data_IF_475074637456
#
_entry.id   IF_475074637456
#
_cell.length_a   1.000
_cell.length_b   1.000
_cell.length_c   1.000
_cell.angle_alpha   90.00
_cell.angle_beta   90.00
_cell.angle_gamma   90.00
#
_symmetry.space_group_name_H-M   'P 1'
#
loop_
_entity.id
_entity.type
_entity.pdbx_description
1 polymer ?
#
# COMPACT_ATOMS: atom_id res chain seq x y z
N UNK A 1 15.93 15.53 9.67
CA UNK A 1 17.14 14.71 9.58
C UNK A 1 16.06 13.54 8.75
N UNK A 2 17.16 12.86 7.90
CA UNK A 2 16.55 11.84 6.81
C UNK A 2 16.02 11.06 7.82
N UNK A 3 14.87 10.38 6.87
CA UNK A 3 14.27 9.16 7.29
C UNK A 3 14.91 7.66 7.21
N UNK A 4 16.13 7.40 8.26
CA UNK A 4 16.25 5.39 7.97
C UNK A 4 15.25 4.32 7.30
N UNK A 5 14.51 4.38 8.35
CA UNK A 5 13.17 3.87 8.60
C UNK A 5 11.99 3.76 9.37
N UNK A 6 11.07 2.40 8.60
CA UNK A 6 10.06 2.83 8.84
C UNK A 6 9.59 0.98 10.00
N UNK A 7 8.92 1.34 10.71
CA UNK A 7 8.80 -0.21 11.99
C UNK A 7 7.05 0.22 12.35
N UNK A 8 6.36 -1.24 12.24
CA UNK A 8 5.38 -1.53 12.92
C UNK A 8 5.83 -2.38 14.03
N UNK A 9 4.90 -1.97 15.72
CA UNK A 9 4.96 -3.07 16.29
C UNK A 9 3.86 -4.00 16.20
N UNK A 10 4.19 -5.36 16.39
CA UNK A 10 3.15 -6.45 16.12
C UNK A 10 2.73 -6.69 17.52
N UNK A 11 2.45 -6.73 18.46
CA UNK A 11 1.73 -7.35 19.50
C UNK A 11 0.98 -8.78 19.34
N UNK A 12 1.47 -9.83 19.83
CA UNK A 12 0.68 -11.05 19.89
C UNK A 12 1.10 -11.49 21.79
N UNK A 13 -0.08 -11.98 22.01
CA UNK A 13 0.89 -12.59 23.56
C UNK A 13 1.83 -13.37 23.47
N UNK A 14 3.06 -13.03 23.79
CA UNK A 14 4.81 -14.01 24.08
C UNK A 14 5.18 -13.61 23.28
N UNK A 15 4.62 -13.21 21.90
CA UNK A 15 5.53 -12.83 20.51
C UNK A 15 5.13 -11.22 20.50
N UNK A 16 6.38 -10.34 20.73
CA UNK A 16 6.17 -9.38 20.21
C UNK A 16 7.64 -9.31 19.25
N UNK A 17 7.46 -8.55 18.10
CA UNK A 17 8.18 -8.16 17.06
C UNK A 17 8.14 -7.03 16.09
N UNK A 18 9.22 -6.14 15.89
CA UNK A 18 9.16 -4.79 14.69
C UNK A 18 9.08 -5.59 13.56
N UNK A 19 8.22 -5.01 12.96
CA UNK A 19 7.78 -4.87 11.27
C UNK A 19 8.12 -3.67 10.37
N UNK A 20 8.95 -3.71 9.27
CA UNK A 20 9.00 -2.65 8.87
C UNK A 20 10.27 -2.74 7.98
N UNK A 21 11.18 -1.70 7.02
CA UNK A 21 12.12 -1.95 5.98
C UNK A 21 12.75 -0.60 6.79
N UNK A 22 14.09 -0.54 6.92
CA UNK A 22 14.92 0.38 6.86
C UNK A 22 16.33 0.39 6.15
N UNK A 23 17.23 1.56 5.86
CA UNK A 23 18.42 1.59 5.34
C UNK A 23 19.79 0.97 5.99
N UNK A 24 19.45 0.76 7.06
CA UNK A 24 20.36 0.28 7.73
C UNK A 24 19.61 -0.55 8.82
N UNK A 25 20.71 -1.81 9.71
CA UNK A 25 19.72 -2.41 10.99
C UNK A 25 19.70 -2.10 12.41
N UNK A 26 18.25 -1.95 12.41
CA UNK A 26 18.12 -1.17 14.20
C UNK A 26 17.88 -1.75 14.44
N UNK A 27 17.47 -3.41 14.65
CA UNK A 27 17.27 -4.54 15.28
C UNK A 27 18.59 -5.31 15.48
N UNK A 28 18.50 -6.31 16.81
CA UNK A 28 19.95 -6.99 17.03
C UNK A 28 19.32 -8.51 15.99
N UNK A 29 20.72 -8.83 15.05
CA UNK A 29 20.05 -9.69 14.30
C UNK A 29 19.11 -11.37 14.98
N UNK A 30 19.52 -11.25 16.31
CA UNK A 30 18.89 -12.46 16.58
C UNK A 30 17.18 -12.15 17.18
N UNK A 31 17.01 -10.79 16.90
CA UNK A 31 15.28 -10.46 17.42
C UNK A 31 14.42 -11.31 16.51
N UNK A 32 13.49 -11.50 16.90
CA UNK A 32 12.02 -11.76 16.31
C UNK A 32 11.60 -11.22 15.01
N UNK A 33 12.40 -9.51 15.28
CA UNK A 33 12.16 -8.77 13.93
C UNK A 33 12.07 -9.22 12.40
N UNK A 34 11.17 -9.18 12.02
CA UNK A 34 11.39 -8.96 10.34
C UNK A 34 11.33 -7.74 9.78
N UNK A 35 11.66 -6.56 10.11
CA UNK A 35 12.77 -5.69 9.68
C UNK A 35 13.79 -6.08 9.02
N UNK A 36 13.41 -5.82 7.39
CA UNK A 36 14.81 -6.39 6.73
C UNK A 36 15.82 -5.13 6.26
N UNK A 37 16.64 -5.17 5.76
CA UNK A 37 17.25 -3.82 5.11
C UNK A 37 17.19 -3.95 4.20
N UNK A 38 16.69 -3.09 3.57
CA UNK A 38 16.11 -2.71 2.21
C UNK A 38 17.41 -1.99 1.17
N UNK A 39 17.73 -2.85 0.15
CA UNK A 39 18.79 -2.54 -0.33
C UNK A 39 18.57 -1.09 -1.77
N UNK A 40 17.24 -1.22 -2.02
CA UNK A 40 16.22 -0.28 -2.70
C UNK A 40 15.63 1.10 -1.71
N UNK A 41 16.44 1.48 -0.51
CA UNK A 41 15.58 2.42 0.45
C UNK A 41 15.39 3.03 0.12
N UNK A 42 16.28 4.05 -0.55
CA UNK A 42 16.37 5.32 -1.36
C UNK A 42 15.16 5.54 -2.60
N UNK A 43 15.12 4.17 -3.54
CA UNK A 43 14.19 4.69 -4.40
C UNK A 43 12.61 4.69 -4.02
N UNK A 44 12.50 3.26 -3.01
CA UNK A 44 11.19 3.21 -2.06
C UNK A 44 10.54 4.50 -1.85
N UNK A 45 11.86 4.99 -1.01
CA UNK A 45 11.65 6.30 0.20
C UNK A 45 10.93 7.50 -1.20
N UNK A 46 11.77 7.68 -1.94
CA UNK A 46 11.56 8.65 -3.13
C UNK A 46 10.31 8.25 -4.18
N UNK A 47 9.95 6.76 -4.12
CA UNK A 47 8.53 6.30 -4.81
C UNK A 47 6.73 6.78 -4.21
N UNK A 48 7.14 6.42 -2.91
CA UNK A 48 6.32 6.86 -1.46
C UNK A 48 6.56 7.85 -1.59
N UNK A 49 7.20 9.36 -1.25
CA UNK A 49 6.64 11.00 -1.31
C UNK A 49 6.46 11.25 -3.17
N UNK A 50 6.53 10.41 -4.16
CA UNK A 50 6.17 11.02 -4.96
C UNK A 50 4.24 10.69 -5.36
N UNK A 51 4.67 9.51 -4.49
CA UNK A 51 3.19 8.72 -4.36
C UNK A 51 1.97 9.64 -3.72
N UNK A 52 2.52 10.05 -2.46
CA UNK A 52 1.74 10.74 -1.46
C UNK A 52 2.03 12.46 -2.12
N UNK A 53 2.44 12.88 -2.79
CA UNK A 53 2.48 14.30 -3.47
C UNK A 53 1.71 14.00 -4.43
N UNK A 54 0.61 12.94 -5.55
CA UNK A 54 0.03 13.00 -6.31
C UNK A 54 -1.27 12.66 -5.67
N UNK A 55 -0.86 11.66 -4.58
CA UNK A 55 -2.49 11.68 -3.98
C UNK A 55 -2.98 12.83 -3.18
N UNK A 56 -1.91 13.95 -2.91
CA UNK A 56 -2.63 15.28 -1.98
C UNK A 56 -3.05 16.09 -2.75
N UNK A 57 -2.40 16.06 -4.30
CA UNK A 57 -2.85 16.87 -5.36
C UNK A 57 -3.99 16.68 -6.26
N UNK A 58 -4.55 15.37 -6.19
CA UNK A 58 -5.16 14.91 -6.67
C UNK A 58 -6.35 14.94 -5.91
N UNK A 59 -6.34 14.80 -4.64
CA UNK A 59 -7.44 15.09 -3.49
C UNK A 59 -7.69 16.67 -3.44
N UNK A 60 -7.05 17.23 -3.54
CA UNK A 60 -6.92 18.90 -3.59
C UNK A 60 -7.75 19.34 -4.71
N UNK A 61 -7.58 18.70 -5.82
CA UNK A 61 -7.76 19.05 -7.00
C UNK A 61 -9.50 18.29 -7.27
N UNK A 62 -10.19 17.74 -6.23
CA UNK A 62 -11.51 16.66 -6.32
C UNK A 62 -11.63 15.78 -7.36
N UNK A 63 -10.33 15.13 -7.86
CA UNK A 63 -10.16 13.57 -8.50
C UNK A 63 -9.98 12.44 -7.50
N UNK A 64 -11.48 12.36 -7.79
CA UNK A 64 -11.66 10.56 -7.36
C UNK A 64 -11.97 9.65 -8.15
N UNK A 65 -10.94 9.25 -8.88
CA UNK A 65 -11.51 8.07 -9.98
C UNK A 65 -11.64 6.77 -9.32
N UNK A 66 -12.53 5.77 -9.97
CA UNK A 66 -12.55 4.37 -9.24
C UNK A 66 -11.63 3.40 -9.80
N UNK A 67 -10.65 3.36 -8.96
CA UNK A 67 -9.48 2.31 -9.10
C UNK A 67 -9.15 1.88 -8.59
N UNK A 68 -9.46 0.50 -8.35
CA UNK A 68 -9.79 -0.87 -7.16
C UNK A 68 -8.37 -1.55 -7.68
N UNK A 69 -7.24 -1.75 -6.87
CA UNK A 69 -6.74 -2.74 -6.55
C UNK A 69 -7.19 -3.74 -6.76
N UNK A 70 -6.31 -5.53 -7.42
CA UNK A 70 -6.73 -6.30 -7.61
C UNK A 70 -7.21 -6.93 -5.92
N UNK A 71 -8.62 -7.51 -6.03
CA UNK A 71 -9.41 -7.70 -4.75
C UNK A 71 -9.77 -7.02 -3.66
N UNK A 72 -9.59 -5.78 -4.08
CA UNK A 72 -10.04 -4.55 -3.14
C UNK A 72 -11.70 -4.57 -2.99
N UNK A 73 -12.42 -4.81 -4.03
CA UNK A 73 -13.60 -5.07 -4.11
C UNK A 73 -14.13 -6.24 -2.86
N UNK A 74 -13.43 -7.35 -2.35
CA UNK A 74 -13.70 -8.17 -1.85
C UNK A 74 -14.20 -7.71 -0.11
N UNK A 75 -13.65 -6.27 0.23
CA UNK A 75 -13.86 -5.85 1.06
C UNK A 75 -14.24 -4.31 1.12
N UNK A 76 -14.46 -4.00 -0.05
CA UNK A 76 -14.90 -2.54 0.09
C UNK A 76 -16.84 -2.45 0.27
N UNK A 77 -17.06 -1.78 0.91
CA UNK A 77 -19.09 -1.57 1.10
C UNK A 77 -19.20 -0.51 0.18
N UNK A 78 -18.84 0.03 -0.72
CA UNK A 78 -18.64 1.24 -1.55
C UNK A 78 -19.55 0.64 -2.82
N UNK A 79 -19.52 -0.34 -3.01
CA UNK A 79 -19.80 -1.44 -4.15
C UNK A 79 -21.56 -0.30 -4.86
N UNK A 80 -22.56 -0.02 -4.73
CA UNK A 80 -23.87 0.63 -5.19
C UNK A 80 -22.97 2.12 -5.80
N UNK A 81 -22.02 2.87 -5.34
CA UNK A 81 -21.56 3.97 -5.89
C UNK A 81 -20.61 3.72 -6.84
N UNK A 82 -19.87 2.77 -6.64
CA UNK A 82 -18.75 2.85 -8.00
C UNK A 82 -18.97 2.38 -9.59
N UNK A 83 -19.96 1.80 -9.37
CA UNK A 83 -20.58 1.32 -10.78
C UNK A 83 -19.56 0.19 -11.42
N UNK A 84 -18.53 -0.45 -11.42
CA UNK A 84 -17.29 -0.68 -11.51
C UNK A 84 -17.94 -1.92 -12.02
N UNK A 85 -18.85 -3.24 -11.60
CA UNK A 85 -19.19 -4.13 -11.93
C UNK A 85 -20.25 -4.16 -13.04
N UNK A 86 -20.90 -2.76 -13.77
CA UNK A 86 -21.45 -2.94 -14.63
C UNK A 86 -20.62 -2.37 -15.57
N UNK A 87 -19.54 -2.10 -15.74
CA UNK A 87 -18.87 -1.80 -16.84
C UNK A 87 -17.98 -3.35 -17.10
N UNK A 88 -17.84 -3.91 -16.39
CA UNK A 88 -17.01 -5.57 -16.59
C UNK A 88 -18.42 -6.11 -17.31
N UNK A 89 -19.38 -6.07 -17.18
CA UNK A 89 -20.40 -6.90 -17.57
C UNK A 89 -20.90 -6.33 -19.37
N UNK A 90 -20.21 -5.26 -19.48
CA UNK A 90 -20.39 -4.44 -20.76
C UNK A 90 -19.51 -5.47 -21.88
N UNK A 91 -18.18 -5.03 -20.83
CA UNK A 91 -16.57 -5.51 -21.47
C UNK A 91 -16.84 -7.52 -22.01
N UNK A 92 -17.59 -8.19 -21.33
CA UNK A 92 -17.34 -9.38 -21.07
C UNK A 92 -18.79 -10.13 -22.29
N UNK A 93 -19.60 -9.03 -22.88
CA UNK A 93 -20.47 -9.21 -23.81
C UNK A 93 -20.42 -8.88 -25.42
N UNK A 94 -19.39 -8.05 -25.12
CA UNK A 94 -18.60 -7.17 -26.38
C UNK A 94 -17.49 -8.37 -27.21
N UNK A 95 -16.73 -9.25 -26.01
CA UNK A 95 -15.50 -10.59 -26.90
C UNK A 95 -16.45 -11.50 -27.26
N UNK A 96 -17.67 -11.70 -27.49
CA UNK A 96 -18.42 -13.28 -28.22
C UNK A 96 -18.79 -12.86 -29.33
N UNK A 97 -18.86 -11.60 -29.74
CA UNK A 97 -19.44 -11.14 -31.62
C UNK A 97 -18.24 -11.50 -32.48
#
# INVERSE_FOLDING_TARGET
EPVEGVFFAQMKPRDLKGVGFSRTPHFPEKSKSSGSVRSDWDDYLEQSRAAIQKLAAEFIGGYAAVDPLPGACSFCNQKPLCRIAEQRSAEDEEDDD
#
